data_IF_630221507921
#
_entry.id   IF_630221507921
#
_cell.length_a   1.000
_cell.length_b   1.000
_cell.length_c   1.000
_cell.angle_alpha   90.00
_cell.angle_beta   90.00
_cell.angle_gamma   90.00
#
_symmetry.space_group_name_H-M   'P 1'
#
loop_
_entity.id
_entity.type
_entity.pdbx_description
1 polymer ?
#
# COMPACT_ATOMS: atom_id res chain seq x y z
N UNK A 1 -7.47 -43.08 -22.31
CA UNK A 1 -6.76 -42.69 -21.22
C UNK A 1 -6.06 -41.50 -21.76
N UNK A 2 -5.27 -40.84 -22.85
CA UNK A 2 -4.55 -40.04 -23.07
C UNK A 2 -5.13 -38.75 -22.13
N UNK A 3 -6.31 -38.19 -23.00
CA UNK A 3 -7.11 -37.24 -22.24
C UNK A 3 -6.77 -36.79 -20.63
N UNK A 4 -6.67 -37.82 -20.24
CA UNK A 4 -6.85 -37.65 -18.25
C UNK A 4 -5.36 -37.22 -17.88
N UNK A 5 -4.41 -38.04 -18.77
CA UNK A 5 -3.05 -37.40 -18.58
C UNK A 5 -2.60 -36.28 -19.02
N UNK A 6 -3.23 -35.58 -19.96
CA UNK A 6 -3.06 -34.11 -20.20
C UNK A 6 -3.54 -32.79 -19.85
N UNK A 7 -4.88 -33.39 -18.71
CA UNK A 7 -5.60 -32.49 -18.40
C UNK A 7 -4.93 -32.66 -16.57
N UNK A 8 -4.58 -33.63 -16.26
CA UNK A 8 -3.71 -33.87 -14.74
C UNK A 8 -2.25 -32.85 -15.03
N UNK A 9 -1.88 -32.60 -16.62
CA UNK A 9 -0.29 -31.77 -16.23
C UNK A 9 -0.86 -30.85 -16.24
N UNK A 10 -2.21 -30.55 -16.85
CA UNK A 10 -2.45 -28.90 -16.75
C UNK A 10 -2.43 -28.39 -15.59
N UNK A 11 -3.18 -28.79 -14.37
CA UNK A 11 -3.07 -28.20 -12.94
C UNK A 11 -1.97 -28.33 -12.15
N UNK A 12 -0.69 -29.54 -12.73
CA UNK A 12 -0.04 -29.35 -11.83
C UNK A 12 1.33 -28.48 -12.65
N UNK A 13 1.08 -27.80 -13.69
CA UNK A 13 1.59 -26.40 -13.67
C UNK A 13 2.48 -26.02 -12.34
N UNK A 14 3.71 -25.97 -12.65
CA UNK A 14 4.39 -25.52 -11.49
C UNK A 14 4.03 -23.96 -11.30
N UNK A 15 3.04 -23.46 -10.73
CA UNK A 15 3.24 -21.94 -10.30
C UNK A 15 4.52 -21.72 -9.72
N UNK A 16 5.19 -20.70 -10.60
CA UNK A 16 6.17 -19.90 -9.60
C UNK A 16 6.45 -19.10 -8.80
N UNK A 17 6.11 -20.25 -7.78
CA UNK A 17 6.55 -19.26 -5.88
C UNK A 17 7.82 -18.69 -5.76
N UNK A 18 7.80 -17.64 -5.96
CA UNK A 18 8.88 -16.93 -5.17
C UNK A 18 8.82 -17.11 -3.62
N UNK A 19 10.08 -17.33 -2.98
CA UNK A 19 9.79 -17.39 -1.82
C UNK A 19 9.63 -16.36 -1.40
N UNK A 20 8.73 -15.99 -0.20
CA UNK A 20 9.00 -14.73 1.00
C UNK A 20 10.37 -14.09 1.32
N UNK A 21 11.39 -14.97 2.04
CA UNK A 21 12.73 -14.61 1.69
C UNK A 21 13.05 -13.91 0.59
N UNK A 22 12.94 -14.28 -0.36
CA UNK A 22 13.42 -13.28 -1.61
C UNK A 22 12.93 -12.50 -2.17
N UNK A 23 11.54 -12.43 -1.77
CA UNK A 23 10.84 -10.89 -2.06
C UNK A 23 11.07 -9.92 -0.78
N UNK A 24 11.16 -10.46 0.41
CA UNK A 24 12.09 -9.71 1.48
C UNK A 24 13.23 -9.17 0.81
N UNK A 25 14.31 -9.52 0.63
CA UNK A 25 15.37 -8.98 -0.07
C UNK A 25 15.26 -7.83 -0.76
N UNK A 26 14.95 -8.38 -1.74
CA UNK A 26 14.22 -7.22 -3.16
C UNK A 26 13.67 -6.05 -2.62
N UNK A 27 12.71 -6.61 -1.56
CA UNK A 27 12.04 -4.82 -0.75
C UNK A 27 13.38 -4.22 -0.13
N UNK A 28 14.15 -4.99 0.47
CA UNK A 28 14.85 -4.51 1.84
C UNK A 28 16.10 -3.49 1.29
N UNK A 29 16.78 -4.13 -0.33
CA UNK A 29 17.58 -3.37 -1.39
C UNK A 29 16.37 -1.93 -1.79
N UNK A 30 15.33 -1.86 -2.15
CA UNK A 30 14.48 -0.66 -2.72
C UNK A 30 14.46 0.21 -1.66
N UNK A 31 14.19 -0.38 -0.14
CA UNK A 31 13.72 0.63 0.40
C UNK A 31 14.92 1.43 0.98
N UNK A 32 16.15 0.43 1.67
CA UNK A 32 17.33 1.53 1.44
C UNK A 32 17.82 2.43 0.46
N UNK A 33 17.78 2.03 -0.81
CA UNK A 33 17.74 3.22 -1.83
C UNK A 33 16.80 4.49 -1.30
N UNK A 34 16.05 4.30 -1.64
CA UNK A 34 14.39 5.31 -1.18
C UNK A 34 14.41 6.37 0.40
N UNK A 35 15.09 5.35 1.51
CA UNK A 35 15.43 5.61 2.39
C UNK A 35 16.65 6.84 2.73
N UNK A 36 17.70 6.08 1.56
CA UNK A 36 18.87 7.18 1.41
C UNK A 36 18.57 8.37 0.06
N UNK A 37 17.75 7.90 -0.52
CA UNK A 37 17.18 9.37 -1.22
C UNK A 37 16.73 10.89 -0.49
N UNK A 38 15.65 10.17 0.16
CA UNK A 38 14.70 11.02 1.69
C UNK A 38 16.07 11.79 1.79
N UNK A 39 17.04 11.11 2.93
CA UNK A 39 17.97 11.08 3.53
C UNK A 39 18.66 12.73 2.63
N UNK A 40 19.26 12.11 1.87
CA UNK A 40 20.06 13.15 0.70
C UNK A 40 19.12 14.28 0.04
N UNK A 41 17.87 14.05 -0.07
CA UNK A 41 17.16 15.46 -0.25
C UNK A 41 16.74 15.99 0.65
N UNK A 42 17.00 15.80 2.01
CA UNK A 42 16.28 16.22 3.62
C UNK A 42 14.94 16.41 3.39
N UNK A 43 14.30 15.50 3.20
CA UNK A 43 12.94 15.07 3.02
C UNK A 43 12.46 15.16 4.80
N UNK A 44 11.00 15.08 4.85
CA UNK A 44 10.63 14.74 5.94
C UNK A 44 9.81 13.41 6.60
N UNK A 45 10.01 13.02 7.44
CA UNK A 45 9.00 11.04 7.70
C UNK A 45 8.13 11.23 7.43
N UNK A 46 7.14 12.15 6.89
CA UNK A 46 5.92 11.87 6.88
C UNK A 46 5.77 10.72 5.45
N UNK A 47 4.43 10.17 5.78
CA UNK A 47 4.22 9.25 4.62
C UNK A 47 2.79 9.58 4.23
N UNK A 48 2.21 9.49 3.22
CA UNK A 48 1.16 10.15 2.75
C UNK A 48 0.67 9.73 1.59
N UNK A 49 -0.19 8.94 1.51
CA UNK A 49 -0.50 8.04 0.22
C UNK A 49 -2.19 8.65 -0.24
N UNK A 50 -2.02 8.73 -1.41
CA UNK A 50 -3.44 9.47 -2.54
C UNK A 50 -3.32 8.59 -3.40
N UNK A 51 -4.96 8.71 -3.49
CA UNK A 51 -5.41 8.06 -4.04
C UNK A 51 -5.80 8.84 -5.62
N UNK A 52 -5.33 8.68 -6.68
CA UNK A 52 -5.96 9.47 -7.95
C UNK A 52 -7.76 8.98 -8.45
N UNK A 53 -8.32 10.15 -7.69
CA UNK A 53 -9.45 9.72 -8.63
C UNK A 53 -10.00 10.06 -9.48
N UNK A 54 -9.11 10.91 -10.51
CA UNK A 54 -9.27 11.55 -11.76
C UNK A 54 -9.36 10.73 -12.88
N UNK A 55 -9.51 9.32 -13.33
CA UNK A 55 -9.58 8.51 -13.55
C UNK A 55 -10.60 8.58 -14.63
N UNK A 56 -10.94 9.59 -15.13
CA UNK A 56 -12.61 8.95 -16.38
C UNK A 56 -12.10 9.37 -17.44
N UNK A 57 -10.84 9.08 -17.82
CA UNK A 57 -10.74 8.56 -19.19
C UNK A 57 -11.22 7.24 -20.00
N UNK A 58 -12.16 7.42 -20.39
CA UNK A 58 -12.59 6.00 -20.75
C UNK A 58 -11.90 5.40 -21.89
N UNK A 59 -10.71 5.75 -22.10
CA UNK A 59 -9.82 5.38 -23.24
C UNK A 59 -8.66 4.73 -23.47
N UNK A 60 -8.38 3.91 -21.97
CA UNK A 60 -7.31 3.05 -21.34
C UNK A 60 -8.21 2.19 -20.69
N UNK A 61 -8.13 0.73 -20.78
CA UNK A 61 -8.93 -0.59 -19.91
C UNK A 61 -8.32 -1.05 -18.69
N UNK A 62 -7.38 -0.13 -18.49
CA UNK A 62 -6.15 -0.44 -17.46
C UNK A 62 -5.97 -0.07 -16.40
N UNK A 63 -6.84 1.32 -15.87
CA UNK A 63 -6.62 2.10 -15.05
C UNK A 63 -7.85 1.82 -13.74
N UNK A 64 -6.92 1.01 -13.36
CA UNK A 64 -6.99 1.18 -11.24
C UNK A 64 -6.32 2.57 -11.04
N UNK A 65 -7.42 2.62 -10.32
CA UNK A 65 -6.97 4.09 -9.66
C UNK A 65 -5.58 4.17 -9.51
N UNK A 66 -5.02 5.28 -9.98
CA UNK A 66 -3.38 5.53 -9.62
C UNK A 66 -3.30 5.60 -8.04
N UNK A 67 -2.72 5.13 -7.10
CA UNK A 67 -2.23 6.07 -6.00
C UNK A 67 -1.02 6.28 -5.74
N UNK A 68 -0.51 7.10 -4.98
CA UNK A 68 0.77 7.89 -5.24
C UNK A 68 1.20 7.94 -3.53
N UNK A 69 2.30 7.92 -3.28
CA UNK A 69 3.18 7.94 -1.66
C UNK A 69 3.64 8.91 -2.09
N UNK A 70 3.21 10.38 -1.32
CA UNK A 70 3.96 11.58 -1.69
C UNK A 70 4.87 11.43 0.24
N UNK A 71 6.03 11.81 -0.46
CA UNK A 71 7.06 12.22 0.66
C UNK A 71 7.34 13.70 1.04
N UNK A 72 6.79 14.37 1.91
CA UNK A 72 6.88 15.98 1.36
C UNK A 72 8.46 16.94 2.03
N UNK A 73 8.57 17.48 1.90
CA UNK A 73 9.94 17.88 2.56
C UNK A 73 9.95 18.58 3.83
N UNK A 74 9.11 19.21 4.29
CA UNK A 74 8.72 19.43 5.59
C UNK A 74 7.41 19.39 6.11
N UNK A 75 7.35 19.35 7.69
CA UNK A 75 5.92 19.39 8.39
C UNK A 75 4.85 19.97 7.72
N UNK A 76 5.01 21.00 6.97
CA UNK A 76 4.49 22.51 7.09
C UNK A 76 3.97 22.06 5.72
N UNK A 77 4.38 21.32 4.58
CA UNK A 77 4.10 21.11 3.32
C UNK A 77 2.79 20.42 2.96
N UNK A 78 2.13 21.49 2.23
CA UNK A 78 0.81 21.01 1.86
C UNK A 78 0.59 19.50 0.83
N UNK A 79 -0.30 19.17 1.08
CA UNK A 79 -0.55 17.54 0.13
C UNK A 79 -0.88 18.46 -1.55
N UNK A 80 -0.07 17.99 -2.98
CA UNK A 80 -0.39 18.30 -4.01
C UNK A 80 -1.88 17.58 -4.45
N UNK A 81 -2.41 18.70 -4.90
CA UNK A 81 -3.54 18.32 -6.05
C UNK A 81 -2.98 16.93 -6.95
N UNK A 82 -4.35 16.40 -7.35
CA UNK A 82 -3.85 14.88 -7.87
C UNK A 82 -2.97 15.02 -9.02
N UNK A 83 -3.36 15.84 -9.93
CA UNK A 83 -2.79 16.71 -11.25
C UNK A 83 -1.49 16.87 -11.10
N UNK A 84 -0.43 16.72 -9.99
CA UNK A 84 0.69 17.36 -9.65
C UNK A 84 1.85 16.41 -9.09
N UNK A 85 0.86 14.86 -9.58
CA UNK A 85 1.93 13.77 -9.22
C UNK A 85 2.46 13.40 -10.61
N UNK A 86 2.67 13.74 -11.67
CA UNK A 86 3.02 13.48 -13.03
C UNK A 86 4.43 12.82 -13.10
N UNK A 87 5.08 14.19 -12.10
CA UNK A 87 6.43 14.51 -11.49
C UNK A 87 6.76 13.96 -10.62
N UNK A 88 8.09 13.34 -10.23
CA UNK A 88 8.37 12.59 -9.13
C UNK A 88 8.85 13.46 -8.26
N UNK A 89 9.33 14.71 -8.54
CA UNK A 89 9.58 15.40 -7.87
C UNK A 89 8.32 16.66 -7.86
N UNK A 90 8.09 17.23 -6.86
CA UNK A 90 7.10 18.45 -6.94
C UNK A 90 8.36 19.38 -6.16
N UNK A 91 8.39 20.70 -7.18
CA UNK A 91 9.14 21.94 -6.93
C UNK A 91 8.51 22.95 -6.41
N UNK A 92 7.13 23.30 -6.57
CA UNK A 92 6.33 24.22 -6.49
C UNK A 92 6.00 24.41 -5.02
N UNK A 93 6.35 26.29 -5.18
CA UNK A 93 6.65 26.34 -3.39
C UNK A 93 5.46 26.28 -2.52
N UNK A 94 5.65 25.62 -1.24
CA UNK A 94 4.65 24.89 -0.49
C UNK A 94 4.57 23.40 -0.85
N UNK A 95 5.04 23.12 -2.14
CA UNK A 95 4.49 21.77 -2.21
C UNK A 95 5.35 20.56 -2.82
N UNK A 96 6.48 21.04 -2.29
CA UNK A 96 7.95 20.29 -2.34
C UNK A 96 8.12 18.98 -1.61
N UNK A 97 7.96 18.25 -2.79
CA UNK A 97 8.20 16.58 -1.80
C UNK A 97 8.85 15.64 -3.28
N UNK A 98 8.92 14.56 -2.92
CA UNK A 98 9.17 13.17 -3.73
C UNK A 98 8.07 12.45 -3.90
N UNK A 99 7.48 11.96 -5.15
CA UNK A 99 6.05 11.22 -5.37
C UNK A 99 6.34 10.22 -5.78
N UNK A 100 6.11 8.56 -5.44
CA UNK A 100 6.25 7.24 -5.97
C UNK A 100 5.40 6.72 -6.10
N UNK A 101 5.34 5.51 -6.75
CA UNK A 101 4.20 4.03 -6.77
C UNK A 101 4.39 3.93 -5.31
N UNK A 102 3.06 3.66 -4.94
CA UNK A 102 3.65 2.73 -3.43
C UNK A 102 3.59 1.64 -4.09
N UNK A 103 4.55 0.63 -2.83
CA UNK A 103 5.01 -0.69 -2.83
C UNK A 103 3.48 -1.81 -2.74
N UNK A 104 2.68 -0.76 -1.69
CA UNK A 104 1.22 -1.82 -2.03
C UNK A 104 0.19 -1.44 -3.24
N UNK A 105 0.34 -1.37 -4.09
CA UNK A 105 -0.63 -0.69 -5.31
C UNK A 105 -1.10 -1.66 -6.27
N UNK A 106 0.17 -2.63 -6.35
CA UNK A 106 -0.09 -3.79 -7.18
C UNK A 106 -0.71 -4.94 -6.38
N UNK A 107 -0.58 -5.13 -4.71
CA UNK A 107 -1.52 -5.96 -4.05
C UNK A 107 -2.55 -5.14 -3.93
N UNK A 108 -2.96 -4.02 -3.77
CA UNK A 108 -4.65 -3.42 -3.69
C UNK A 108 -5.01 -3.52 -5.49
N UNK A 109 -4.42 -3.50 -6.53
CA UNK A 109 -5.06 -3.91 -7.74
C UNK A 109 -5.14 -5.55 -8.00
N UNK A 110 -4.60 -5.94 -7.37
CA UNK A 110 -4.89 -7.69 -7.13
C UNK A 110 -6.17 -8.27 -6.09
N UNK A 111 -6.12 -6.96 -5.13
CA UNK A 111 -6.68 -7.13 -3.86
C UNK A 111 -8.67 -7.07 -4.64
N UNK A 112 -8.99 -5.67 -5.59
CA UNK A 112 -9.69 -4.91 -6.28
C UNK A 112 -10.02 -5.80 -7.09
N UNK A 113 -9.52 -7.14 -7.34
CA UNK A 113 -9.77 -7.73 -8.63
C UNK A 113 -10.58 -8.58 -8.12
N UNK A 114 -10.43 -9.36 -7.22
CA UNK A 114 -10.52 -10.45 -6.12
C UNK A 114 -11.55 -10.36 -5.34
N UNK A 115 -12.04 -8.96 -5.34
CA UNK A 115 -13.50 -9.52 -4.46
C UNK A 115 -14.45 -9.42 -5.35
N UNK A 116 -15.52 -10.12 -4.91
CA UNK A 116 -16.81 -10.55 -4.82
C UNK A 116 -18.15 -9.33 -4.33
N UNK A 117 -17.61 -8.42 -3.70
CA UNK A 117 -18.53 -7.42 -3.07
C UNK A 117 -17.56 -6.10 -3.51
N UNK A 118 -18.29 -4.61 -3.66
CA UNK A 118 -18.10 -3.35 -3.78
C UNK A 118 -16.79 -3.27 -3.02
N UNK A 119 -15.65 -2.17 -2.92
CA UNK A 119 -14.94 -1.69 -1.77
C UNK A 119 -15.70 -1.25 -0.95
N UNK A 120 -15.24 -1.44 0.65
CA UNK A 120 -15.77 -0.63 1.60
C UNK A 120 -15.54 1.14 0.92
N UNK A 121 -16.26 2.10 2.29
CA UNK A 121 -16.60 3.14 1.87
C UNK A 121 -16.33 3.74 3.48
N UNK A 122 -16.39 2.99 4.48
CA UNK A 122 -16.13 3.13 5.81
C UNK A 122 -14.47 2.51 5.81
N UNK A 123 -14.25 3.47 7.01
CA UNK A 123 -12.93 2.95 7.97
C UNK A 123 -12.96 1.51 8.93
N UNK A 124 -14.10 1.17 8.79
CA UNK A 124 -14.25 -0.56 9.86
C UNK A 124 -14.51 -1.21 8.70
N UNK A 125 -15.08 -1.42 7.25
CA UNK A 125 -15.78 -2.03 6.20
C UNK A 125 -14.55 -2.48 5.47
N UNK A 126 -13.38 -1.39 5.43
CA UNK A 126 -12.21 -1.11 4.86
C UNK A 126 -11.38 -2.22 5.82
N UNK A 127 -11.18 -1.67 7.08
CA UNK A 127 -10.22 -2.39 7.62
C UNK A 127 -10.82 -3.84 7.88
N UNK A 128 -11.87 -4.70 7.83
CA UNK A 128 -12.36 -5.65 7.33
C UNK A 128 -11.96 -6.14 6.36
N UNK A 129 -11.96 -5.85 5.45
CA UNK A 129 -11.69 -6.24 3.84
C UNK A 129 -10.18 -6.35 3.80
N UNK A 130 -9.35 -5.45 4.09
CA UNK A 130 -8.09 -6.29 4.37
C UNK A 130 -7.18 -6.45 4.96
N UNK A 131 -8.03 -6.68 6.50
CA UNK A 131 -7.35 -7.87 7.28
C UNK A 131 -7.49 -9.11 6.89
N UNK A 132 -9.01 -9.34 6.01
CA UNK A 132 -8.97 -10.66 5.52
C UNK A 132 -8.14 -10.83 4.17
N UNK A 133 -7.71 -9.69 3.32
CA UNK A 133 -6.71 -10.14 2.42
C UNK A 133 -5.15 -10.13 2.56
N UNK A 134 -5.07 -9.49 3.69
CA UNK A 134 -3.80 -9.91 4.72
C UNK A 134 -3.51 -10.98 5.01
N UNK A 135 -4.46 -11.33 5.91
CA UNK A 135 -4.50 -12.65 6.58
C UNK A 135 -4.49 -14.02 5.71
N UNK A 136 -5.64 -14.03 5.52
CA UNK A 136 -6.28 -15.10 4.25
C UNK A 136 -6.02 -15.58 2.90
N UNK A 137 -6.02 -14.16 2.48
CA UNK A 137 -5.66 -14.43 0.65
C UNK A 137 -4.42 -14.26 0.24
N UNK A 138 -3.62 -13.08 0.87
CA UNK A 138 -2.26 -12.82 0.66
C UNK A 138 -1.17 -13.78 1.50
N UNK A 139 -2.04 -13.83 2.64
CA UNK A 139 -0.59 -15.06 3.97
C UNK A 139 0.40 -13.68 4.31
N UNK A 140 0.03 -12.44 4.05
CA UNK A 140 0.68 -11.44 4.39
C UNK A 140 1.55 -11.28 5.86
N UNK A 141 0.57 -11.84 6.53
CA UNK A 141 0.42 -11.79 8.20
C UNK A 141 -0.06 -13.07 8.94
N UNK A 142 -0.14 -13.46 10.27
CA UNK A 142 -0.66 -14.82 10.76
C UNK A 142 -1.81 -13.71 11.59
N UNK A 143 -1.69 -12.82 12.16
CA UNK A 143 -3.14 -12.32 12.81
C UNK A 143 -2.87 -10.62 11.97
N UNK A 144 -4.07 -9.76 12.14
CA UNK A 144 -4.33 -8.71 12.09
C UNK A 144 -5.13 -7.69 13.09
N UNK A 145 -5.00 -6.96 14.26
CA UNK A 145 -6.48 -6.21 14.42
C UNK A 145 -6.30 -4.96 14.57
N UNK A 146 -7.34 -4.17 14.73
CA UNK A 146 -7.66 -2.89 14.48
C UNK A 146 -8.40 -2.04 15.38
N UNK A 147 -8.66 -0.80 15.35
CA UNK A 147 -9.51 -0.50 16.08
C UNK A 147 -9.55 1.40 14.87
N UNK A 148 -11.00 1.53 14.76
CA UNK A 148 -11.22 2.93 13.86
C UNK A 148 -12.04 3.84 15.33
N UNK A 149 -11.56 5.11 14.85
CA UNK A 149 -12.02 6.09 15.52
C UNK A 149 -12.14 7.07 14.25
N UNK A 150 -13.13 7.01 13.31
CA UNK A 150 -13.79 7.59 12.41
C UNK A 150 -13.74 9.34 13.21
N UNK A 151 -14.41 9.39 14.34
CA UNK A 151 -14.17 10.89 14.64
C UNK A 151 -13.14 11.61 14.59
N UNK A 152 -12.16 10.99 15.05
CA UNK A 152 -10.92 11.52 15.04
C UNK A 152 -9.91 11.00 13.46
N UNK A 153 -10.77 10.67 12.69
CA UNK A 153 -10.26 10.49 11.25
C UNK A 153 -8.93 9.58 11.28
N UNK A 154 -9.22 8.39 11.82
CA UNK A 154 -7.97 7.10 12.48
C UNK A 154 -8.04 5.64 12.61
N UNK A 155 -7.20 4.91 11.67
CA UNK A 155 -7.05 3.84 12.56
C UNK A 155 -5.97 3.42 13.44
N UNK A 156 -6.28 2.37 14.19
CA UNK A 156 -4.83 1.93 14.71
C UNK A 156 -4.84 0.69 14.12
N UNK A 157 -3.36 0.03 13.45
CA UNK A 157 -3.76 -1.62 13.36
C UNK A 157 -2.34 -1.96 13.98
N UNK A 158 -2.87 -3.91 14.54
CA UNK A 158 -1.20 -4.14 14.53
C UNK A 158 -1.33 -5.25 13.75
N UNK A 159 -0.10 -5.90 13.28
CA UNK A 159 -0.03 -6.82 12.66
C UNK A 159 0.75 -7.80 13.22
N UNK A 160 0.67 -8.97 13.70
CA UNK A 160 1.70 -10.12 14.37
C UNK A 160 2.20 -11.20 12.99
N UNK A 161 3.38 -11.62 13.24
CA UNK A 161 3.87 -12.71 12.42
C UNK A 161 3.55 -11.91 10.84
N UNK A 162 4.26 -10.42 10.64
CA UNK A 162 4.14 -9.86 9.23
C UNK A 162 5.35 -10.51 8.64
N UNK A 163 5.15 -10.91 7.59
CA UNK A 163 6.26 -11.15 6.32
C UNK A 163 6.96 -9.65 5.54
N UNK A 164 7.97 -9.51 5.13
CA UNK A 164 9.13 -8.60 4.74
C UNK A 164 9.49 -7.79 6.01
N UNK A 165 9.77 -8.50 6.92
CA UNK A 165 10.64 -7.60 8.41
C UNK A 165 10.46 -6.18 9.03
N UNK A 166 11.18 -5.57 9.27
CA UNK A 166 11.16 -4.46 9.90
C UNK A 166 9.89 -3.25 8.74
N UNK A 167 8.64 -3.30 10.04
CA UNK A 167 7.59 -2.14 9.37
C UNK A 167 7.94 -0.95 9.53
N UNK A 168 9.57 -0.45 9.82
CA UNK A 168 9.74 1.40 9.89
C UNK A 168 10.48 1.44 8.54
N UNK A 169 10.65 0.37 7.63
CA UNK A 169 11.45 0.88 6.19
C UNK A 169 10.49 1.25 5.64
N UNK A 170 10.97 2.14 4.79
CA UNK A 170 10.32 2.94 3.68
C UNK A 170 9.18 2.19 2.78
N UNK A 171 8.17 2.31 3.06
CA UNK A 171 6.95 2.41 1.88
C UNK A 171 6.97 0.30 2.10
N UNK A 172 6.58 -0.01 3.48
CA UNK A 172 6.66 -1.18 4.20
C UNK A 172 5.07 -1.63 3.19
N UNK A 173 5.30 -3.25 2.93
CA UNK A 173 4.55 -3.32 1.83
C UNK A 173 2.72 -3.40 2.43
N UNK A 174 2.95 -4.17 3.63
CA UNK A 174 1.83 -4.24 4.27
C UNK A 174 1.18 -3.20 4.23
N UNK A 175 1.86 -1.68 5.44
CA UNK A 175 1.62 -0.41 5.73
C UNK A 175 1.11 0.09 4.32
N UNK A 176 1.83 -0.12 3.28
CA UNK A 176 1.38 0.63 2.05
C UNK A 176 0.22 0.01 1.25
N UNK A 177 -0.09 -1.40 1.59
CA UNK A 177 -1.51 -1.68 0.73
C UNK A 177 -2.56 -1.52 1.96
N UNK A 178 -2.55 -1.30 3.47
CA UNK A 178 -3.13 -0.83 4.06
C UNK A 178 -3.67 0.50 3.70
N UNK A 179 -2.61 1.77 3.39
CA UNK A 179 -2.67 2.82 3.32
C UNK A 179 -3.57 3.13 1.95
N UNK A 180 -3.43 2.56 1.18
CA UNK A 180 -3.60 2.67 -0.45
C UNK A 180 -5.01 2.68 -0.25
N UNK A 181 -6.05 1.09 0.35
CA UNK A 181 -6.65 0.45 0.41
C UNK A 181 -7.54 1.95 1.32
N UNK A 182 -7.01 1.98 2.31
CA UNK A 182 -7.75 3.69 3.34
C UNK A 182 -8.36 4.81 2.21
N UNK A 183 -7.17 5.20 1.24
CA UNK A 183 -6.82 6.22 0.47
C UNK A 183 -8.01 6.24 -0.14
N UNK A 184 -8.31 5.16 -0.82
CA UNK A 184 -9.12 4.58 -2.02
C UNK A 184 -10.32 4.64 -1.35
N UNK A 185 -10.74 3.87 -0.62
CA UNK A 185 -12.10 3.68 -0.26
C UNK A 185 -12.27 4.84 0.71
N UNK A 186 -11.64 5.64 1.48
CA UNK A 186 -12.34 6.69 1.85
C UNK A 186 -12.26 8.07 0.87
N UNK A 187 -11.32 8.04 -0.18
CA UNK A 187 -11.27 9.50 -0.81
C UNK A 187 -10.87 10.15 -0.44
N UNK A 188 -9.54 9.70 0.27
CA UNK A 188 -8.93 11.23 0.83
C UNK A 188 -7.71 10.28 1.00
N UNK A 189 -6.49 11.46 1.17
CA UNK A 189 -4.92 11.17 1.18
C UNK A 189 -4.55 10.85 3.04
N UNK A 190 -4.59 9.67 2.93
CA UNK A 190 -3.78 9.02 4.53
C UNK A 190 -2.75 9.02 5.14
N UNK A 191 -2.37 9.48 5.63
CA UNK A 191 -1.29 9.91 6.02
C UNK A 191 -0.81 8.66 7.09
N UNK A 192 0.32 8.12 7.62
CA UNK A 192 0.97 6.89 8.26
C UNK A 192 2.34 7.17 8.90
N UNK A 193 1.84 6.01 10.37
CA UNK A 193 3.21 6.23 11.26
C UNK A 193 3.31 5.07 12.07
N UNK A 194 4.32 4.53 11.73
CA UNK A 194 4.65 3.13 12.28
C UNK A 194 5.38 3.32 13.74
N UNK A 195 4.96 2.59 14.76
CA UNK A 195 5.13 2.78 15.83
C UNK A 195 6.09 1.30 16.36
N UNK A 196 6.06 0.63 15.88
CA UNK A 196 6.53 -0.66 16.04
C UNK A 196 6.39 -1.69 15.08
N UNK A 197 7.71 -2.50 15.18
CA UNK A 197 8.12 -3.78 14.35
C UNK A 197 7.45 -4.88 14.88
N UNK A 198 7.87 -5.51 15.70
CA UNK A 198 6.94 -6.73 16.87
C UNK A 198 6.00 -6.90 17.98
N UNK A 199 5.02 -6.62 17.40
CA UNK A 199 4.15 -6.71 16.26
C UNK A 199 4.17 -5.26 15.75
N UNK A 200 4.18 -5.77 14.33
CA UNK A 200 4.00 -3.98 13.38
C UNK A 200 2.34 -3.25 13.88
N UNK A 201 2.84 -2.47 14.53
CA UNK A 201 2.39 -1.57 14.77
C UNK A 201 1.76 0.08 14.10
N UNK A 202 1.03 -0.04 13.56
CA UNK A 202 0.33 1.79 12.85
C UNK A 202 -0.35 1.93 12.85
N UNK A 203 -0.70 3.47 12.47
CA UNK A 203 -1.54 4.75 13.11
C UNK A 203 -1.66 4.92 11.62
N UNK A 204 -2.90 5.64 11.33
CA UNK A 204 -3.23 5.80 9.90
C UNK A 204 -4.10 6.87 10.30
N UNK A 205 -4.37 7.99 9.41
CA UNK A 205 -4.74 9.51 9.71
C UNK A 205 -4.96 9.94 8.52
N UNK A 206 -6.51 10.39 8.32
CA UNK A 206 -7.16 10.86 7.17
C UNK A 206 -8.00 12.59 7.34
#
# INVERSE_FOLDING_TARGET
>A
TGVFGGVLTYFLTPERFISADVGQRVYTATAESFERLCGDLGLSDRRIYVADTTGDDETTAETTGDSWLFVPQTQETSIPESTAFDSAFSVESGQRGLSVRPTGSGLFSAFETSLTEPLGSTAETLCAQLSDVVVEDFELAKTMTYDTDPADGRVSVQVSGAVYGDGTRFDHPIVSLLAVGLATGLERPVETTVTATEPLSGTFRW
#
